data_IF_371950434785
#
_entry.id   IF_371950434785
#
_cell.length_a   1.000
_cell.length_b   1.000
_cell.length_c   1.000
_cell.angle_alpha   90.00
_cell.angle_beta   90.00
_cell.angle_gamma   90.00
#
_symmetry.space_group_name_H-M   'P 1'
#
loop_
_entity.id
_entity.type
_entity.pdbx_description
1 polymer ?
#
# COMPACT_ATOMS: atom_id res chain seq x y z
N UNK A 1 -17.92 8.13 -5.42
CA UNK A 1 -17.28 8.29 -3.61
C UNK A 1 -16.46 7.34 -2.99
N UNK A 2 -15.74 7.91 -2.43
CA UNK A 2 -14.23 7.70 -1.76
C UNK A 2 -14.54 7.85 -0.37
N UNK A 3 -14.37 6.72 0.20
CA UNK A 3 -14.48 6.34 2.38
C UNK A 3 -12.78 6.53 2.79
N UNK A 4 -12.33 7.38 3.33
CA UNK A 4 -10.95 7.76 3.77
C UNK A 4 -10.13 8.07 2.84
N UNK A 5 -9.17 8.94 3.44
CA UNK A 5 -8.02 9.78 3.14
C UNK A 5 -6.93 9.62 3.56
N UNK A 6 -6.82 8.17 3.87
CA UNK A 6 -5.13 7.55 3.67
C UNK A 6 -4.56 7.38 2.35
N UNK A 7 -3.67 6.70 2.37
CA UNK A 7 -2.86 6.45 0.94
C UNK A 7 -3.52 5.43 -0.33
N UNK A 8 -4.28 5.13 0.46
CA UNK A 8 -4.85 3.64 -0.62
C UNK A 8 -6.58 4.73 -1.26
N UNK A 9 -7.08 5.43 -0.35
CA UNK A 9 -8.30 6.27 -0.59
C UNK A 9 -7.55 7.53 -1.86
N UNK A 10 -6.63 8.24 -0.98
CA UNK A 10 -6.08 9.33 -1.72
C UNK A 10 -5.93 8.94 -3.39
N UNK A 11 -5.15 7.40 -3.41
CA UNK A 11 -4.92 6.97 -4.55
C UNK A 11 -5.93 6.61 -5.55
N UNK A 12 -7.06 6.06 -5.20
CA UNK A 12 -8.40 5.74 -5.61
C UNK A 12 -9.20 6.82 -6.56
N UNK A 13 -8.64 8.26 -5.24
CA UNK A 13 -9.38 9.46 -5.97
C UNK A 13 -8.83 10.30 -6.73
N UNK A 14 -6.94 10.21 -6.45
CA UNK A 14 -6.54 10.61 -8.32
C UNK A 14 -6.83 10.10 -9.77
N UNK A 15 -7.14 8.44 -9.36
CA UNK A 15 -7.37 7.26 -10.15
C UNK A 15 -8.49 8.21 -11.13
N UNK A 16 -9.38 7.72 -10.20
CA UNK A 16 -10.67 8.65 -10.93
C UNK A 16 -10.97 10.10 -10.99
N UNK A 17 -10.21 10.91 -10.57
CA UNK A 17 -10.10 11.98 -11.08
C UNK A 17 -9.34 12.06 -12.74
N UNK A 18 -8.53 11.52 -12.80
CA UNK A 18 -7.75 11.59 -14.20
C UNK A 18 -8.67 10.37 -14.95
N UNK A 19 -9.96 9.48 -14.75
CA UNK A 19 -10.60 9.37 -15.25
C UNK A 19 -11.93 10.11 -15.86
N UNK A 20 -11.52 11.07 -15.28
CA UNK A 20 -12.45 12.83 -16.04
C UNK A 20 -14.03 12.03 -14.64
N UNK A 21 -13.93 11.55 -13.80
CA UNK A 21 -15.20 11.21 -13.04
C UNK A 21 -15.36 12.18 -12.13
N UNK A 22 -16.32 12.69 -11.40
CA UNK A 22 -16.61 13.85 -10.46
C UNK A 22 -16.31 12.82 -9.36
N UNK A 23 -15.29 13.37 -8.61
CA UNK A 23 -15.04 12.18 -7.21
C UNK A 23 -15.24 13.18 -6.08
N UNK A 24 -15.75 12.65 -4.86
CA UNK A 24 -15.64 13.03 -3.29
C UNK A 24 -14.91 12.22 -2.77
N UNK A 25 -14.43 12.50 -2.05
CA UNK A 25 -13.51 11.58 -1.02
C UNK A 25 -13.86 12.40 0.47
N UNK A 26 -14.67 11.37 1.25
CA UNK A 26 -14.73 11.52 2.47
C UNK A 26 -13.76 10.99 3.81
N UNK A 27 -13.23 11.93 4.63
CA UNK A 27 -12.75 11.69 5.67
C UNK A 27 -13.45 11.92 7.08
N UNK A 28 -12.71 10.97 7.90
CA UNK A 28 -13.22 11.55 9.63
C UNK A 28 -12.35 12.54 10.05
N UNK A 29 -11.11 12.49 9.37
CA UNK A 29 -9.67 13.21 10.01
C UNK A 29 -9.24 13.76 8.54
N UNK A 30 -8.47 14.93 8.83
CA UNK A 30 -7.26 15.77 7.68
C UNK A 30 -6.41 14.38 7.29
N UNK A 31 -6.47 14.54 5.89
CA UNK A 31 -5.85 13.47 4.98
C UNK A 31 -3.75 13.49 5.83
N UNK A 32 -3.56 14.38 6.40
CA UNK A 32 -2.51 14.85 7.13
C UNK A 32 -1.84 13.79 8.41
N UNK A 33 -3.82 14.00 8.58
CA UNK A 33 -3.58 13.15 10.05
C UNK A 33 -3.72 11.48 9.91
N UNK A 34 -3.53 10.71 8.81
CA UNK A 34 -3.89 9.35 8.34
C UNK A 34 -2.57 8.63 9.09
N UNK A 35 -3.18 7.32 9.02
CA UNK A 35 -1.42 6.51 9.50
C UNK A 35 -0.81 6.29 8.64
N UNK A 36 -1.04 7.08 7.06
CA UNK A 36 0.16 7.06 5.64
C UNK A 36 0.81 7.75 6.31
N UNK A 37 0.52 8.96 6.44
CA UNK A 37 1.03 10.73 6.76
C UNK A 37 2.02 10.37 8.02
N UNK A 38 1.51 9.26 9.13
CA UNK A 38 2.44 9.50 10.44
C UNK A 38 3.18 8.22 10.33
N UNK A 39 3.04 7.19 9.18
CA UNK A 39 4.31 6.39 8.99
C UNK A 39 5.80 6.27 9.06
N UNK A 40 6.42 6.07 9.08
CA UNK A 40 8.02 6.84 9.24
C UNK A 40 8.28 4.80 7.81
N UNK A 41 8.98 5.55 6.96
CA UNK A 41 9.83 4.39 5.94
C UNK A 41 8.59 4.15 4.98
N UNK A 42 7.64 4.71 4.67
CA UNK A 42 6.86 4.18 3.49
C UNK A 42 6.14 3.18 2.99
N UNK A 43 6.64 3.07 1.50
CA UNK A 43 6.45 1.15 1.36
C UNK A 43 7.15 1.02 0.71
N UNK A 44 7.35 0.04 1.19
CA UNK A 44 8.48 -1.38 0.81
C UNK A 44 8.62 -2.23 -0.36
N UNK A 45 9.15 -2.57 -1.52
CA UNK A 45 9.47 -3.48 -2.37
C UNK A 45 10.17 -3.79 -2.91
N UNK A 46 10.73 -5.27 -3.23
CA UNK A 46 11.62 -5.97 -3.16
C UNK A 46 11.99 -5.61 -5.03
N UNK A 47 12.67 -4.43 -5.48
CA UNK A 47 13.09 -3.97 -6.62
C UNK A 47 14.23 -3.65 -6.95
N UNK A 48 15.37 -4.53 -5.58
CA UNK A 48 16.46 -4.80 -6.05
C UNK A 48 17.44 -3.32 -6.16
N UNK A 49 17.35 -2.02 -5.97
CA UNK A 49 17.82 -0.98 -5.82
C UNK A 49 19.10 -0.79 -5.05
N UNK A 50 19.00 -1.84 -4.15
CA UNK A 50 20.32 -1.49 -3.30
C UNK A 50 21.36 -2.66 -3.52
N UNK A 51 20.41 -3.56 -4.14
CA UNK A 51 21.76 -4.68 -4.17
C UNK A 51 20.58 -6.20 -4.35
N UNK A 52 21.25 -7.40 -4.33
CA UNK A 52 20.15 -7.99 -4.68
C UNK A 52 19.01 -8.39 -3.82
N UNK A 53 18.08 -8.86 -4.57
CA UNK A 53 16.64 -8.60 -3.57
C UNK A 53 15.74 -10.09 -4.22
N UNK A 54 14.86 -10.19 -3.49
CA UNK A 54 13.88 -11.33 -4.33
C UNK A 54 12.13 -11.08 -3.23
N UNK A 55 11.44 -10.67 -4.33
CA UNK A 55 9.84 -10.26 -3.39
C UNK A 55 9.37 -11.60 -2.49
N UNK A 56 10.16 -12.86 -2.24
CA UNK A 56 9.75 -13.85 -1.58
C UNK A 56 10.29 -13.04 -0.55
N UNK A 57 11.37 -13.11 -0.21
CA UNK A 57 12.26 -12.44 0.76
C UNK A 57 11.36 -11.34 1.78
N UNK A 58 11.43 -10.78 1.29
CA UNK A 58 10.29 -10.11 1.48
C UNK A 58 8.63 -10.39 1.93
N UNK A 59 7.95 -11.42 1.24
CA UNK A 59 6.72 -11.89 1.59
C UNK A 59 7.31 -12.32 2.98
N UNK A 60 8.48 -13.48 3.10
CA UNK A 60 8.62 -14.15 4.43
C UNK A 60 8.71 -13.37 5.66
N UNK A 61 9.47 -12.18 5.35
CA UNK A 61 9.73 -11.05 6.60
C UNK A 61 7.90 -10.43 7.06
N UNK A 62 7.47 -9.75 5.95
CA UNK A 62 6.37 -9.66 6.00
C UNK A 62 4.56 -10.91 6.84
N UNK A 63 5.17 -12.20 6.28
CA UNK A 63 4.51 -13.51 7.71
C UNK A 63 5.09 -13.53 8.54
N UNK A 64 6.32 -13.44 8.78
CA UNK A 64 7.21 -13.64 10.46
C UNK A 64 6.95 -12.61 10.95
N UNK A 65 7.06 -11.19 10.23
CA UNK A 65 6.55 -9.80 11.17
C UNK A 65 5.27 -10.14 11.60
N UNK A 66 4.06 -10.31 11.07
CA UNK A 66 3.16 -10.55 11.64
C UNK A 66 2.55 -11.82 12.74
N UNK A 67 3.89 -12.15 12.99
CA UNK A 67 3.39 -13.54 13.85
C UNK A 67 3.03 -15.15 13.10
N UNK A 68 2.40 -14.87 12.44
CA UNK A 68 2.22 -16.13 11.01
C UNK A 68 0.33 -16.15 11.28
N UNK A 69 0.18 -14.51 11.94
CA UNK A 69 -1.62 -14.29 11.86
C UNK A 69 -2.32 -13.68 10.34
N UNK A 70 -1.18 -13.32 9.97
CA UNK A 70 -1.90 -12.72 8.29
C UNK A 70 -2.32 -13.76 7.52
N UNK A 71 -3.02 -13.06 6.73
CA UNK A 71 -3.57 -13.83 4.78
C UNK A 71 -2.05 -14.00 4.28
N UNK A 72 -1.96 -15.32 4.31
CA UNK A 72 -0.63 -15.53 3.39
C UNK A 72 -0.79 -15.52 1.82
N UNK A 73 -2.03 -16.17 1.27
CA UNK A 73 -1.98 -15.49 -0.06
C UNK A 73 -2.53 -13.95 -0.27
N UNK A 74 -3.08 -13.17 0.28
CA UNK A 74 -3.02 -11.92 0.62
C UNK A 74 -1.74 -11.28 0.52
N UNK A 75 -0.58 -11.78 0.99
CA UNK A 75 0.53 -11.48 1.23
C UNK A 75 1.40 -11.42 -0.04
N UNK A 76 1.71 -12.66 -0.26
CA UNK A 76 2.07 -13.52 -1.42
C UNK A 76 1.37 -12.26 -3.11
N UNK A 77 0.23 -12.67 -3.01
CA UNK A 77 -0.23 -11.20 -3.88
C UNK A 77 0.35 -10.30 -3.95
N UNK A 78 0.29 -9.56 -2.89
CA UNK A 78 0.21 -7.79 -2.53
C UNK A 78 2.19 -8.16 -2.76
N UNK A 79 3.09 -8.69 -2.45
CA UNK A 79 4.32 -8.48 -2.62
C UNK A 79 4.81 -8.84 -4.09
N UNK A 80 4.24 -10.04 -4.28
CA UNK A 80 4.51 -10.36 -5.99
C UNK A 80 4.10 -9.08 -7.29
N UNK A 81 2.89 -8.73 -7.01
CA UNK A 81 2.50 -8.23 -7.90
C UNK A 81 3.15 -6.25 -7.88
N UNK A 82 3.41 -6.12 -6.66
CA UNK A 82 4.08 -4.75 -6.32
C UNK A 82 6.06 -4.49 -6.92
N UNK A 83 6.05 -5.64 -7.33
CA UNK A 83 7.62 -5.43 -7.95
C UNK A 83 7.45 -5.63 -9.58
N UNK A 84 6.27 -5.55 -10.06
CA UNK A 84 5.96 -6.01 -11.37
C UNK A 84 5.02 -5.02 -12.61
N UNK A 85 4.96 -3.71 -11.34
CA UNK A 85 4.20 -2.57 -11.99
C UNK A 85 5.09 -1.43 -12.21
#
# INVERSE_FOLDING_TARGET
MVLGAGGAGLRAAVGLSEAGLKTACISKVFPTRSHTSAAQGGISAALGNMGEDDWRWHMYDTVKGADWLGDQDSIEYFKRHFVFR
#
